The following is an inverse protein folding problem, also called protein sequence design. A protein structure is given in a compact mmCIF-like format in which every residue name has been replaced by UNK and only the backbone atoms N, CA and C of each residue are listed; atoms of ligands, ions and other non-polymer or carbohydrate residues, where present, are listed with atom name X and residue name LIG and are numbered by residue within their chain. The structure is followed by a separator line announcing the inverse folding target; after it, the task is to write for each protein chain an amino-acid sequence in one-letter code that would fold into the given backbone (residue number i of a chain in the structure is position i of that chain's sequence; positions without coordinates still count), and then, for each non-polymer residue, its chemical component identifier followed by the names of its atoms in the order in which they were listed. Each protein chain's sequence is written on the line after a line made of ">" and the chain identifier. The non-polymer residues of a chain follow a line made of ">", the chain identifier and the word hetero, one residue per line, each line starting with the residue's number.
data_IF_963331627491
#
_entry.id   IF_963331627491
#
_cell.length_a   1.000
_cell.length_b   1.000
_cell.length_c   1.000
_cell.angle_alpha   90.00
_cell.angle_beta   90.00
_cell.angle_gamma   90.00
#
_symmetry.space_group_name_H-M   'P 1'
#
loop_
_entity.id
_entity.type
_entity.pdbx_description
1 polymer ?
#
# COMPACT_ATOMS: atom_id res chain seq x y z
N UNK A 1 -13.25 13.51 20.81
CA UNK A 1 -11.56 13.82 20.30
C UNK A 1 -11.37 12.45 19.43
N UNK A 2 -11.03 12.38 18.19
CA UNK A 2 -10.63 11.45 17.15
C UNK A 2 -8.97 12.02 17.47
N UNK A 3 -8.17 10.58 18.30
CA UNK A 3 -6.62 10.74 18.52
C UNK A 3 -6.06 11.41 16.96
N UNK A 4 -5.09 11.69 16.99
CA UNK A 4 -4.68 12.29 15.53
C UNK A 4 -3.87 11.16 14.80
N UNK A 5 -4.37 10.58 13.78
CA UNK A 5 -3.43 9.33 13.19
C UNK A 5 -2.01 9.59 12.79
N UNK A 6 -1.44 8.99 13.38
CA UNK A 6 -0.05 9.16 12.62
C UNK A 6 0.44 8.05 12.40
N UNK A 7 1.24 8.39 11.30
CA UNK A 7 1.68 7.29 10.20
C UNK A 7 3.12 6.99 10.97
N UNK A 8 3.70 7.63 11.76
CA UNK A 8 4.98 6.70 13.07
C UNK A 8 4.50 5.63 13.17
N UNK A 9 4.67 4.50 12.61
CA UNK A 9 4.74 3.06 13.05
C UNK A 9 5.64 2.20 13.46
N UNK A 10 6.60 2.16 14.51
CA UNK A 10 8.05 1.14 14.77
C UNK A 10 7.82 -0.14 14.06
N UNK A 11 9.06 -0.40 13.59
CA UNK A 11 9.10 -1.50 13.20
C UNK A 11 8.10 -2.14 12.26
N UNK A 12 7.32 -1.25 11.30
CA UNK A 12 6.26 -2.15 10.59
C UNK A 12 6.64 -3.23 9.26
N UNK A 13 8.03 -3.18 9.12
CA UNK A 13 8.47 -3.87 8.00
C UNK A 13 8.62 -5.33 9.00
N UNK A 14 8.62 -5.39 10.10
CA UNK A 14 9.08 -6.42 10.87
C UNK A 14 7.64 -7.35 11.22
N UNK A 15 6.24 -6.67 10.81
CA UNK A 15 5.11 -6.89 11.20
C UNK A 15 4.64 -8.37 9.75
N UNK A 16 4.06 -8.91 9.91
CA UNK A 16 3.32 -9.95 9.02
C UNK A 16 2.52 -9.22 8.20
N UNK A 17 2.29 -9.25 7.10
CA UNK A 17 1.45 -8.68 5.68
C UNK A 17 0.17 -8.37 6.26
N UNK A 18 -0.37 -9.09 6.94
CA UNK A 18 -1.94 -9.55 7.28
C UNK A 18 -1.90 -8.24 8.47
N UNK A 19 -0.84 -8.13 9.14
CA UNK A 19 -0.87 -7.12 10.65
C UNK A 19 -0.68 -5.76 9.69
N UNK A 20 0.29 -5.72 8.63
CA UNK A 20 0.57 -4.23 8.11
C UNK A 20 -0.62 -3.80 7.19
N UNK A 21 -1.28 -4.84 6.63
CA UNK A 21 -2.47 -4.38 5.88
C UNK A 21 -3.67 -3.92 6.76
N UNK A 22 -3.79 -4.40 7.95
CA UNK A 22 -4.98 -4.08 8.85
C UNK A 22 -4.49 -2.74 9.36
N UNK A 23 -3.18 -2.72 9.89
CA UNK A 23 -3.13 -0.96 10.18
C UNK A 23 -3.36 -0.07 9.63
N UNK A 24 -2.92 -0.25 7.77
CA UNK A 24 -3.10 0.73 7.11
C UNK A 24 -4.50 0.67 6.48
N UNK A 25 -5.26 0.15 6.33
CA UNK A 25 -6.75 0.10 6.74
C UNK A 25 -7.29 0.79 7.62
N UNK A 26 -6.94 0.76 9.16
CA UNK A 26 -7.59 1.73 10.33
C UNK A 26 -7.11 2.76 9.64
N UNK A 27 -5.85 3.13 9.06
CA UNK A 27 -5.26 4.63 9.20
C UNK A 27 -5.87 5.33 7.93
N UNK A 28 -6.29 4.50 6.83
CA UNK A 28 -6.83 4.90 5.73
C UNK A 28 -8.10 5.11 5.57
N UNK A 29 -9.06 4.39 6.70
CA UNK A 29 -10.60 4.31 6.88
C UNK A 29 -11.13 3.52 5.77
N UNK A 30 -10.40 1.92 5.42
CA UNK A 30 -10.80 1.35 4.27
C UNK A 30 -11.71 0.50 4.34
N UNK A 31 -13.06 0.16 3.62
CA UNK A 31 -13.53 -0.90 3.64
C UNK A 31 -12.94 -2.07 3.43
N UNK A 32 -13.78 -3.11 3.62
CA UNK A 32 -13.68 -4.72 3.77
C UNK A 32 -13.38 -4.92 2.30
N UNK A 33 -14.32 -4.97 1.56
CA UNK A 33 -14.23 -4.43 0.35
C UNK A 33 -12.78 -3.93 -0.29
N UNK A 34 -12.14 -2.70 0.48
CA UNK A 34 -11.22 -2.38 -0.47
C UNK A 34 -9.74 -3.23 0.11
N UNK A 35 -10.23 -4.58 1.25
CA UNK A 35 -9.12 -4.65 2.23
C UNK A 35 -8.79 -5.74 1.27
N UNK A 36 -9.59 -6.69 0.57
CA UNK A 36 -9.85 -7.95 0.23
C UNK A 36 -9.19 -7.67 -1.63
N UNK A 37 -9.05 -6.27 -1.90
CA UNK A 37 -8.53 -6.05 -3.00
C UNK A 37 -7.22 -5.51 -2.86
N UNK A 38 -6.66 -5.36 -2.59
CA UNK A 38 -5.27 -5.26 -2.01
C UNK A 38 -4.57 -6.48 -1.24
N UNK A 39 -5.18 -7.39 -0.72
CA UNK A 39 -5.16 -8.93 -1.18
C UNK A 39 -5.37 -9.72 -2.11
N UNK A 40 -5.53 -9.24 -3.23
CA UNK A 40 -5.33 -9.95 -4.59
C UNK A 40 -4.48 -9.46 -5.11
N UNK A 41 -2.99 -10.42 -5.45
CA UNK A 41 -2.23 -9.95 -5.88
C UNK A 41 -1.75 -9.95 -7.56
N UNK A 42 -3.03 -9.97 -7.72
CA UNK A 42 -3.53 -9.94 -9.65
C UNK A 42 -5.23 -9.58 -9.66
N UNK A 43 -5.25 -8.33 -9.03
CA UNK A 43 -6.24 -7.63 -9.05
C UNK A 43 -7.00 -6.85 -10.12
N UNK A 44 -5.87 -6.73 -11.40
CA UNK A 44 -6.38 -6.24 -12.62
C UNK A 44 -7.72 -7.36 -13.48
N UNK A 45 -8.92 -6.53 -13.89
CA UNK A 45 -9.61 -7.18 -14.27
C UNK A 45 -8.94 -8.11 -16.19
N UNK A 46 -9.62 -8.83 -16.35
CA UNK A 46 -8.69 -9.47 -18.11
C UNK A 46 -9.32 -8.14 -19.08
N UNK A 47 -10.97 -8.10 -19.02
CA UNK A 47 -11.06 -7.15 -19.48
C UNK A 47 -10.89 -5.66 -19.57
N UNK A 48 -10.57 -4.95 -18.36
CA UNK A 48 -10.32 -4.26 -18.02
C UNK A 48 -8.97 -3.71 -18.62
N UNK A 49 -8.12 -5.14 -18.61
CA UNK A 49 -6.95 -5.51 -19.12
C UNK A 49 -6.55 -5.20 -20.56
N UNK A 50 -7.92 -5.98 -20.95
CA UNK A 50 -7.57 -6.07 -23.05
C UNK A 50 -8.47 -4.79 -23.28
N UNK A 51 -8.66 -3.93 -22.65
CA UNK A 51 -9.35 -2.19 -23.18
C UNK A 51 -8.41 -1.44 -22.78
N UNK A 52 -7.30 -1.18 -22.06
CA UNK A 52 -6.36 -0.31 -21.89
C UNK A 52 -4.97 -0.46 -22.76
N UNK A 53 -4.75 -1.92 -23.35
CA UNK A 53 -3.85 -1.67 -24.17
C UNK A 53 -4.34 -2.72 -25.42
N UNK A 54 -3.15 -3.29 -26.49
CA UNK A 54 -3.67 -3.69 -27.36
C UNK A 54 -2.55 -5.05 -27.07
N UNK A 55 -3.16 -6.70 -27.74
CA UNK A 55 -2.01 -7.31 -27.48
C UNK A 55 -2.40 -8.49 -26.19
N UNK A 56 -2.75 -7.51 -25.48
CA UNK A 56 -3.03 -8.18 -23.83
C UNK A 56 -3.27 -9.59 -23.77
N UNK A 57 -2.11 -10.66 -23.47
CA UNK A 57 -1.94 -12.01 -22.93
C UNK A 57 -1.72 -12.56 -21.59
N UNK A 58 -1.72 -11.67 -20.66
CA UNK A 58 -1.68 -11.27 -19.35
C UNK A 58 -1.36 -10.18 -18.40
N UNK A 59 -1.02 -10.56 -17.43
CA UNK A 59 -0.74 -8.65 -16.42
C UNK A 59 0.16 -9.38 -15.61
N UNK A 60 1.01 -8.17 -15.24
CA UNK A 60 2.57 -8.28 -14.35
C UNK A 60 2.02 -7.96 -13.05
N UNK A 61 2.07 -8.43 -11.90
CA UNK A 61 1.98 -7.80 -10.73
C UNK A 61 3.26 -7.32 -9.96
N UNK A 62 3.33 -6.26 -9.29
CA UNK A 62 4.78 -5.13 -8.79
C UNK A 62 4.09 -5.72 -7.33
N UNK A 63 5.65 -5.34 -6.25
CA UNK A 63 5.13 -5.31 -4.70
C UNK A 63 4.65 -3.92 -4.72
N UNK A 64 3.36 -4.04 -4.06
CA UNK A 64 2.49 -2.89 -3.68
C UNK A 64 2.59 -2.66 -1.85
N UNK A 65 3.79 -1.56 -1.55
CA UNK A 65 4.06 -1.23 -0.09
C UNK A 65 3.19 0.22 0.23
N UNK A 66 3.57 0.35 1.43
CA UNK A 66 3.33 1.92 1.78
C UNK A 66 5.00 2.37 2.55
N UNK A 67 5.31 3.59 2.46
CA UNK A 67 6.30 4.42 3.02
C UNK A 67 5.57 4.93 4.31
N UNK A 68 6.21 5.13 5.54
CA UNK A 68 5.77 5.17 6.83
C UNK A 68 6.67 6.49 6.94
N UNK A 69 5.85 7.35 8.85
CA UNK A 69 6.82 8.11 8.89
C UNK A 69 7.07 9.44 8.05
N UNK A 70 6.44 9.78 7.01
CA UNK A 70 5.38 11.14 6.10
C UNK A 70 4.75 12.23 6.76
N UNK A 71 5.06 13.46 7.19
CA UNK A 71 4.71 14.27 7.90
C UNK A 71 4.29 16.05 6.84
N UNK A 72 3.72 15.80 6.03
CA UNK A 72 3.70 17.36 5.48
C UNK A 72 2.58 18.27 5.77
N UNK A 73 2.70 19.36 6.19
CA UNK A 73 2.45 20.55 6.57
C UNK A 73 1.82 20.32 7.72
N UNK A 74 2.41 19.50 8.64
CA UNK A 74 1.11 18.92 9.85
C UNK A 74 0.78 17.74 9.60
N UNK A 75 -0.12 17.38 8.90
CA UNK A 75 -0.18 16.01 8.73
C UNK A 75 0.08 14.81 8.13
N UNK A 76 0.17 13.56 9.11
CA UNK A 76 0.77 12.56 8.81
C UNK A 76 0.15 11.41 7.44
N UNK A 77 1.08 11.06 6.75
CA UNK A 77 0.57 10.20 5.49
C UNK A 77 1.17 8.65 5.41
N UNK A 78 0.29 8.05 4.90
CA UNK A 78 1.17 6.57 4.10
C UNK A 78 1.29 6.71 2.94
N UNK A 79 2.49 6.88 2.26
CA UNK A 79 2.69 7.07 0.81
C UNK A 79 2.73 5.82 0.26
N UNK A 80 1.60 5.37 -0.42
CA UNK A 80 1.60 4.07 -1.35
C UNK A 80 3.04 4.13 -2.35
N UNK A 81 3.60 2.96 -2.68
CA UNK A 81 4.75 2.74 -3.61
C UNK A 81 4.72 1.10 -4.63
N UNK A 82 5.14 1.56 -5.29
CA UNK A 82 4.66 -0.12 -5.95
C UNK A 82 6.59 0.08 -6.93
N UNK A 83 7.00 -1.00 -6.61
CA UNK A 83 8.30 -1.15 -6.97
C UNK A 83 9.16 -2.33 -6.71
N UNK A 84 9.68 -2.91 -7.84
CA UNK A 84 10.40 -4.13 -7.27
C UNK A 84 12.25 -4.13 -6.30
N UNK A 85 12.35 -2.55 -6.62
CA UNK A 85 13.88 -2.60 -6.06
C UNK A 85 14.05 -2.72 -4.55
N UNK A 86 14.66 -3.92 -3.72
CA UNK A 86 15.21 -3.60 -2.36
C UNK A 86 15.30 -2.50 -2.08
N UNK A 87 14.88 -2.02 -0.31
CA UNK A 87 15.32 -1.35 0.57
C UNK A 87 15.18 0.13 0.01
N UNK A 88 14.46 0.88 -1.10
CA UNK A 88 13.98 1.58 -1.70
C UNK A 88 12.84 2.02 -0.50
N UNK A 89 11.58 1.75 -0.28
CA UNK A 89 10.98 1.46 0.78
C UNK A 89 11.11 2.14 2.10
N UNK A 90 12.18 0.90 2.49
CA UNK A 90 12.63 0.86 3.64
C UNK A 90 13.34 1.95 3.70
N UNK A 91 14.38 2.68 3.26
CA UNK A 91 14.99 4.01 2.99
C UNK A 91 14.36 5.32 3.01
N UNK A 92 12.89 5.42 2.07
CA UNK A 92 11.82 6.13 2.36
C UNK A 92 11.01 6.53 3.23
N UNK A 93 11.03 5.44 4.31
CA UNK A 93 10.34 4.92 5.64
C UNK A 93 11.95 5.54 6.52
N UNK A 94 12.74 5.67 6.31
CA UNK A 94 13.96 6.01 7.65
C UNK A 94 14.05 7.26 7.61
N UNK A 95 12.99 7.54 9.13
CA UNK A 95 12.92 8.87 9.73
C UNK A 95 13.75 8.94 11.03
#
# INVERSE_FOLDING_TARGET
>A
MSGEKTSRIPEFYKKPIDERLRIVAEFAGLSEEEVKLLRNFGNLDPEIADRMIENVIGAMSYPFAVATNFLINGKDYLVPMVIEEASVVAAASNA
#
